data_IF_225240159694
#
_entry.id   IF_225240159694
#
_cell.length_a   1.000
_cell.length_b   1.000
_cell.length_c   1.000
_cell.angle_alpha   90.00
_cell.angle_beta   90.00
_cell.angle_gamma   90.00
#
_symmetry.space_group_name_H-M   'P 1'
#
loop_
_entity.id
_entity.type
_entity.pdbx_description
1 polymer ?
#
# COMPACT_ATOMS: atom_id res chain seq x y z
N UNK A 1 -6.88 -7.77 -4.70
CA UNK A 1 -8.33 -7.71 -6.09
C UNK A 1 -7.12 -8.76 -7.85
N UNK A 2 -8.24 -9.30 -7.95
CA UNK A 2 -7.19 -10.37 -8.93
C UNK A 2 -6.79 -9.70 -9.70
N UNK A 3 -7.16 -8.33 -10.45
CA UNK A 3 -6.75 -7.37 -11.73
C UNK A 3 -5.09 -6.96 -11.33
N UNK A 4 -4.78 -7.02 -10.04
CA UNK A 4 -3.50 -6.38 -9.86
C UNK A 4 -2.73 -7.70 -9.61
N UNK A 5 -2.64 -8.77 -9.58
CA UNK A 5 -2.30 -9.80 -8.71
C UNK A 5 -1.22 -9.74 -9.27
N UNK A 6 -1.33 -10.48 -10.54
CA UNK A 6 0.24 -10.55 -11.55
C UNK A 6 1.63 -9.50 -11.49
N UNK A 7 0.66 -8.31 -11.82
CA UNK A 7 1.75 -7.23 -11.62
C UNK A 7 2.60 -7.43 -9.67
N UNK A 8 1.24 -7.01 -9.30
CA UNK A 8 1.80 -7.52 -7.69
C UNK A 8 3.10 -8.85 -7.63
N UNK A 9 2.61 -9.88 -7.80
CA UNK A 9 3.98 -11.17 -8.40
C UNK A 9 5.14 -10.54 -8.39
N UNK A 10 4.80 -10.16 -10.16
CA UNK A 10 6.10 -9.62 -11.03
C UNK A 10 6.77 -8.62 -9.72
N UNK A 11 6.42 -7.96 -9.05
CA UNK A 11 6.98 -6.81 -8.72
C UNK A 11 7.35 -7.21 -6.91
N UNK A 12 6.56 -8.16 -6.52
CA UNK A 12 7.44 -9.02 -5.22
C UNK A 12 8.25 -10.44 -5.57
N UNK A 13 8.29 -10.75 -6.89
CA UNK A 13 9.87 -11.18 -7.46
C UNK A 13 10.68 -10.77 -7.51
N UNK A 14 10.55 -9.61 -8.27
CA UNK A 14 11.55 -8.51 -8.30
C UNK A 14 12.65 -8.24 -6.99
N UNK A 15 11.93 -7.64 -5.96
CA UNK A 15 12.50 -7.66 -4.64
C UNK A 15 12.94 -8.78 -3.77
N UNK A 16 12.08 -9.84 -4.24
CA UNK A 16 13.06 -11.47 -3.73
C UNK A 16 14.48 -11.46 -4.19
N UNK A 17 14.71 -11.28 -5.25
CA UNK A 17 15.58 -11.30 -6.47
C UNK A 17 16.49 -9.96 -6.18
N UNK A 18 16.49 -8.57 -6.38
CA UNK A 18 16.83 -7.76 -6.34
C UNK A 18 17.30 -7.43 -4.87
N UNK A 19 16.77 -7.30 -3.70
CA UNK A 19 16.47 -6.90 -2.44
C UNK A 19 16.72 -8.01 -1.09
N UNK A 20 16.59 -9.52 -2.01
CA UNK A 20 17.00 -10.81 -1.05
C UNK A 20 15.68 -10.39 0.27
N UNK A 21 14.04 -9.59 -0.21
CA UNK A 21 13.42 -9.81 0.71
C UNK A 21 12.46 -11.35 0.90
N UNK A 22 12.03 -11.08 1.92
CA UNK A 22 10.72 -12.32 1.68
C UNK A 22 9.53 -11.62 1.78
N UNK A 23 8.97 -12.08 0.48
CA UNK A 23 7.80 -11.03 0.32
C UNK A 23 6.58 -12.21 0.22
N UNK A 24 5.46 -11.93 0.89
CA UNK A 24 4.02 -12.26 0.83
C UNK A 24 3.35 -11.33 0.26
N UNK A 25 2.20 -11.98 -0.52
CA UNK A 25 1.28 -11.31 -1.81
C UNK A 25 -0.15 -12.40 -1.32
N UNK A 26 -0.83 -11.11 -0.99
CA UNK A 26 -2.46 -11.75 -0.55
C UNK A 26 -3.53 -10.65 -1.47
N UNK A 27 -4.50 -11.10 -1.68
CA UNK A 27 -5.07 -10.48 -2.17
C UNK A 27 -6.34 -9.69 -1.35
N UNK A 28 -6.86 -8.58 -0.91
CA UNK A 28 -8.19 -8.29 -0.30
C UNK A 28 -9.21 -9.19 -0.16
N UNK A 29 -9.66 -10.20 -1.08
CA UNK A 29 -10.46 -11.32 -0.98
C UNK A 29 -10.25 -12.05 -0.03
N UNK A 30 -8.87 -12.63 0.23
CA UNK A 30 -8.23 -13.63 0.83
C UNK A 30 -7.84 -13.16 2.37
N UNK A 31 -7.56 -11.79 2.59
CA UNK A 31 -8.03 -11.08 4.08
C UNK A 31 -8.86 -10.87 4.69
N UNK A 32 -10.29 -10.71 3.49
CA UNK A 32 -10.77 -10.01 4.63
C UNK A 32 -11.97 -11.49 4.37
N UNK A 33 -12.14 -12.40 4.40
CA UNK A 33 -12.42 -13.87 4.65
C UNK A 33 -11.76 -14.36 5.68
N UNK A 34 -10.88 -13.94 5.46
CA UNK A 34 -9.53 -14.74 7.14
C UNK A 34 -10.17 -13.65 8.21
N UNK A 35 -9.93 -12.33 8.04
CA UNK A 35 -10.00 -11.74 9.20
C UNK A 35 -10.97 -10.94 9.20
N UNK A 36 -11.88 -10.86 8.61
CA UNK A 36 -13.57 -9.98 8.94
C UNK A 36 -14.68 -11.14 8.29
N UNK A 37 -14.10 -11.92 7.96
CA UNK A 37 -15.64 -12.76 8.19
C UNK A 37 -15.91 -12.42 6.61
N UNK A 38 -14.95 -12.10 5.47
CA UNK A 38 -15.63 -11.38 4.23
C UNK A 38 -15.91 -10.33 4.01
N UNK A 39 -16.30 -9.47 5.27
CA UNK A 39 -16.62 -8.40 5.17
C UNK A 39 -15.11 -7.06 4.94
N UNK A 40 -15.79 -6.42 3.74
CA UNK A 40 -14.96 -5.26 3.55
C UNK A 40 -14.41 -4.54 5.04
N UNK A 41 -13.11 -4.91 5.31
CA UNK A 41 -13.21 -4.20 6.50
C UNK A 41 -11.53 -3.41 6.76
N UNK A 42 -11.18 -2.08 7.07
CA UNK A 42 -9.80 -1.87 7.44
C UNK A 42 -9.00 -2.69 8.44
N UNK A 43 -9.90 -3.11 9.34
CA UNK A 43 -8.94 -3.77 10.73
C UNK A 43 -8.79 -5.29 10.19
N UNK A 44 -9.48 -5.41 9.10
CA UNK A 44 -8.86 -7.07 8.34
C UNK A 44 -7.83 -7.00 7.88
N UNK A 45 -7.23 -6.02 7.36
CA UNK A 45 -6.01 -5.67 6.66
C UNK A 45 -4.52 -5.54 7.99
N UNK A 46 -4.77 -4.51 8.48
CA UNK A 46 -4.21 -4.44 9.84
C UNK A 46 -4.02 -5.77 10.62
N UNK A 47 -5.07 -6.28 10.60
CA UNK A 47 -4.33 -7.76 11.67
C UNK A 47 -4.15 -8.77 11.06
N UNK A 48 -4.62 -8.67 9.86
CA UNK A 48 -3.06 -9.54 8.59
C UNK A 48 -1.88 -9.34 8.76
N UNK A 49 -1.47 -7.75 8.97
CA UNK A 49 -0.11 -8.06 9.08
C UNK A 49 0.39 -7.39 10.49
N UNK A 50 -0.49 -7.74 11.45
CA UNK A 50 -0.03 -7.20 12.96
C UNK A 50 0.12 -9.08 12.87
N UNK A 51 -0.41 -10.02 12.55
CA UNK A 51 -0.18 -11.69 12.92
C UNK A 51 0.97 -12.06 12.42
N UNK A 52 1.71 -11.10 11.19
CA UNK A 52 3.12 -11.75 10.91
C UNK A 52 3.77 -10.84 12.23
N UNK A 53 3.82 -9.76 12.72
CA UNK A 53 4.17 -9.19 13.37
C UNK A 53 4.42 -9.65 14.87
N UNK A 54 3.14 -9.87 15.11
CA UNK A 54 3.56 -10.82 16.40
C UNK A 54 3.90 -12.14 16.88
N UNK A 55 3.62 -12.86 15.63
CA UNK A 55 4.37 -14.16 15.24
C UNK A 55 5.82 -14.22 14.98
N UNK A 56 6.36 -12.85 14.67
CA UNK A 56 7.77 -12.61 14.56
C UNK A 56 8.98 -13.10 15.52
N UNK A 57 9.35 -14.05 14.58
CA UNK A 57 10.73 -15.07 16.01
C UNK A 57 12.02 -13.59 16.14
N UNK A 58 11.55 -12.19 16.75
CA UNK A 58 12.68 -11.56 16.81
C UNK A 58 12.20 -10.18 15.25
N UNK A 59 13.17 -9.05 15.69
CA UNK A 59 13.13 -7.91 15.12
C UNK A 59 13.70 -8.18 13.31
N UNK A 60 14.40 -8.92 13.53
CA UNK A 60 14.77 -10.00 11.83
C UNK A 60 13.69 -10.28 11.28
N UNK A 61 12.90 -10.99 11.78
CA UNK A 61 11.24 -11.52 11.26
C UNK A 61 10.31 -11.00 10.91
N UNK A 62 10.42 -9.65 11.76
CA UNK A 62 9.02 -9.00 11.42
C UNK A 62 9.12 -8.27 9.97
N UNK A 63 7.60 -8.14 10.07
CA UNK A 63 7.14 -7.20 8.52
C UNK A 63 8.11 -5.94 8.86
N UNK A 64 8.74 -5.20 7.62
CA UNK A 64 9.54 -3.55 7.52
C UNK A 64 8.44 -3.32 6.64
N UNK A 65 7.70 -3.70 5.65
CA UNK A 65 6.99 -3.10 4.54
C UNK A 65 5.85 -3.35 4.46
N UNK A 66 4.29 -3.04 4.33
CA UNK A 66 3.11 -3.35 3.65
C UNK A 66 3.20 -2.16 2.21
N UNK A 67 2.82 -2.97 1.12
CA UNK A 67 2.55 -2.27 0.46
C UNK A 67 1.06 -2.51 -0.23
N UNK A 68 0.42 -1.11 -0.48
CA UNK A 68 -1.25 -1.72 -0.86
C UNK A 68 -0.75 -1.48 -2.42
N UNK A 69 -1.19 -2.81 -3.14
CA UNK A 69 -1.94 -2.08 -4.57
C UNK A 69 -2.74 -2.02 -5.12
N UNK A 70 -3.46 -0.50 -5.44
CA UNK A 70 -4.58 0.07 -5.68
C UNK A 70 -5.38 1.14 -5.10
N UNK A 71 -6.68 1.75 -5.96
CA UNK A 71 -6.51 2.91 -5.53
C UNK A 71 -7.58 2.90 -3.99
N UNK A 72 -7.45 3.90 -3.38
CA UNK A 72 -8.84 3.67 -2.24
C UNK A 72 -9.68 5.05 -2.39
N UNK A 73 -10.78 4.75 -2.08
CA UNK A 73 -11.74 5.70 -1.88
C UNK A 73 -12.51 6.22 -0.07
N UNK A 74 -12.68 7.06 -0.65
CA UNK A 74 -13.62 8.09 0.90
C UNK A 74 -14.84 7.45 0.90
N UNK A 75 -15.40 6.61 0.28
CA UNK A 75 -16.75 6.11 -0.11
C UNK A 75 -16.92 4.62 -0.71
N UNK A 76 -15.89 3.61 0.48
CA UNK A 76 -16.03 2.50 0.45
C UNK A 76 -17.33 2.03 -0.08
N UNK A 77 -18.99 2.49 -0.35
CA UNK A 77 -19.81 1.86 -0.42
C UNK A 77 -20.11 2.23 -1.54
N UNK A 78 -19.49 2.61 -2.82
CA UNK A 78 -19.67 2.80 -4.03
C UNK A 78 -20.70 3.67 -4.18
N UNK A 79 -21.33 4.81 -3.16
CA UNK A 79 -22.72 5.68 -3.07
C UNK A 79 -22.39 6.70 -4.33
N UNK A 80 -21.61 7.45 -4.22
CA UNK A 80 -21.29 7.94 -5.57
C UNK A 80 -20.22 7.69 -6.55
N UNK A 81 -21.33 7.22 -7.89
CA UNK A 81 -21.04 6.49 -8.95
C UNK A 81 -19.35 6.85 -9.72
N UNK A 82 -18.60 5.52 -10.53
CA UNK A 82 -17.49 5.69 -10.62
C UNK A 82 -16.66 5.23 -9.67
N UNK A 83 -16.97 4.68 -8.60
CA UNK A 83 -15.50 4.65 -7.46
C UNK A 83 -14.65 3.39 -7.54
N UNK A 84 -13.28 3.19 -7.47
CA UNK A 84 -12.34 2.80 -7.40
C UNK A 84 -11.33 2.12 -6.27
N UNK A 85 -12.26 2.06 -5.21
CA UNK A 85 -12.10 1.38 -3.91
C UNK A 85 -11.48 0.32 -4.17
N UNK A 86 -10.49 -0.53 -4.21
CA UNK A 86 -9.43 -1.53 -4.89
C UNK A 86 -9.24 -2.20 -3.40
N UNK A 87 -8.48 -0.97 -2.86
CA UNK A 87 -7.93 -1.31 -1.53
C UNK A 87 -8.25 -0.24 -0.40
N UNK A 88 -9.46 -0.85 0.24
CA UNK A 88 -9.58 0.06 1.47
C UNK A 88 -9.12 1.13 2.21
N UNK A 89 -9.21 2.39 2.63
CA UNK A 89 -8.57 3.21 3.46
C UNK A 89 -9.23 3.38 4.75
N UNK A 90 -8.14 4.01 6.01
CA UNK A 90 -8.47 4.17 7.08
C UNK A 90 -9.51 5.47 6.80
N UNK A 91 -10.52 5.87 7.74
CA UNK A 91 -11.09 7.50 7.53
C UNK A 91 -11.16 7.82 9.23
N UNK A 92 -10.99 8.83 9.43
CA UNK A 92 -11.36 9.28 10.76
C UNK A 92 -12.16 9.58 11.05
N UNK A 93 -12.83 9.41 11.98
CA UNK A 93 -14.39 9.18 12.76
C UNK A 93 -15.17 11.59 12.54
N UNK A 94 -13.92 12.27 11.89
CA UNK A 94 -14.84 13.06 11.72
C UNK A 94 -15.12 13.64 10.33
N UNK A 95 -16.40 13.26 10.24
CA UNK A 95 -16.96 13.17 8.31
C UNK A 95 -16.92 15.02 8.31
N UNK A 96 -17.58 16.17 9.80
CA UNK A 96 -17.72 17.28 8.75
C UNK A 96 -16.46 18.60 9.48
N UNK A 97 -15.47 17.88 9.95
CA UNK A 97 -14.58 19.28 10.06
C UNK A 97 -13.52 19.15 9.05
N UNK A 98 -13.08 19.48 8.04
CA UNK A 98 -12.20 20.69 7.33
C UNK A 98 -10.99 19.94 7.37
N UNK A 99 -10.68 20.12 9.59
CA UNK A 99 -9.14 19.68 9.70
C UNK A 99 -8.84 18.57 9.99
N UNK A 100 -10.60 17.99 10.64
CA UNK A 100 -10.08 16.65 11.24
C UNK A 100 -10.56 15.15 10.85
N UNK A 101 -11.06 15.76 9.33
CA UNK A 101 -11.66 14.56 8.18
C UNK A 101 -10.28 14.14 6.95
N UNK A 102 -10.10 12.87 7.56
CA UNK A 102 -8.81 12.59 6.32
C UNK A 102 -9.26 11.59 6.48
N UNK A 103 -8.15 10.70 5.63
CA UNK A 103 -7.79 9.36 5.06
C UNK A 103 -6.63 9.26 5.34
N UNK A 104 -6.09 7.95 6.23
CA UNK A 104 -4.63 7.51 6.26
C UNK A 104 -4.22 6.37 5.43
N UNK A 105 -3.74 5.83 5.34
CA UNK A 105 -2.70 4.43 5.27
C UNK A 105 -1.86 4.09 6.35
N UNK A 106 -1.50 5.09 7.10
CA UNK A 106 -0.74 4.67 8.54
C UNK A 106 -1.47 4.16 9.12
N UNK A 107 -2.51 3.84 9.54
CA UNK A 107 -3.37 2.86 10.35
C UNK A 107 -3.07 1.53 10.22
N UNK A 108 -2.62 1.18 8.92
CA UNK A 108 -1.85 -0.50 9.07
C UNK A 108 -0.76 -0.48 9.14
N UNK A 109 -0.23 0.50 9.57
CA UNK A 109 1.27 0.28 10.28
C UNK A 109 1.42 0.43 11.77
N UNK A 110 0.36 0.54 12.42
CA UNK A 110 0.79 0.76 13.57
C UNK A 110 -0.04 -0.29 14.47
N UNK A 111 0.88 -1.44 14.39
CA UNK A 111 0.89 -2.95 15.18
C UNK A 111 1.07 -3.26 16.35
N UNK A 112 1.26 -1.98 17.40
CA UNK A 112 1.02 -2.46 18.95
C UNK A 112 -0.33 -2.78 19.45
N UNK A 113 -0.37 -3.48 20.79
CA UNK A 113 -1.41 -3.87 21.28
C UNK A 113 -2.51 -2.78 21.64
N UNK A 114 -1.82 -1.54 22.57
CA UNK A 114 -2.81 -0.49 22.64
C UNK A 114 -2.83 0.46 21.46
N UNK A 115 -3.04 0.42 20.31
CA UNK A 115 -2.80 0.86 18.88
C UNK A 115 -3.64 0.59 18.05
N UNK A 116 -4.20 2.03 16.97
CA UNK A 116 -4.92 1.53 15.75
C UNK A 116 -5.93 2.58 16.12
N UNK A 117 -5.91 3.51 16.70
CA UNK A 117 -6.92 4.69 16.95
C UNK A 117 -6.47 6.42 15.94
N UNK A 118 -4.73 5.70 15.58
CA UNK A 118 -4.11 7.09 15.19
C UNK A 118 -4.02 7.87 15.76
N UNK A 119 -3.44 7.75 17.34
CA UNK A 119 -3.47 9.15 18.22
C UNK A 119 -2.38 9.45 18.04
N UNK A 120 -2.04 10.68 18.82
CA UNK A 120 -0.99 11.29 18.98
C UNK A 120 0.37 10.61 19.33
N UNK A 121 -0.36 9.45 19.83
CA UNK A 121 0.89 8.46 20.87
C UNK A 121 1.31 7.12 19.99
N UNK A 122 0.53 6.62 18.78
CA UNK A 122 0.43 5.95 18.27
C UNK A 122 1.76 6.31 17.26
N UNK A 123 2.42 5.27 17.10
CA UNK A 123 4.22 5.19 16.05
C UNK A 123 3.78 3.95 15.08
N UNK A 124 4.35 4.40 14.00
CA UNK A 124 4.09 3.68 12.93
C UNK A 124 5.37 2.34 13.08
N UNK A 125 5.37 0.83 13.07
CA UNK A 125 6.17 0.14 13.23
C UNK A 125 6.91 -0.70 11.89
N UNK A 126 5.87 -0.37 10.90
CA UNK A 126 6.76 -0.73 9.35
C UNK A 126 6.38 0.79 8.47
N UNK A 127 7.07 0.32 7.32
CA UNK A 127 6.65 1.33 6.65
C UNK A 127 5.68 0.82 5.50
N UNK A 128 4.57 1.94 5.51
CA UNK A 128 3.53 1.45 4.28
C UNK A 128 3.18 2.43 3.50
N UNK A 129 3.14 2.48 2.25
CA UNK A 129 3.17 2.81 1.04
C UNK A 129 2.08 2.30 0.16
N UNK A 130 1.64 2.77 -1.23
CA UNK A 130 0.44 2.35 -1.52
C UNK A 130 0.70 2.96 -3.22
N UNK A 131 0.98 2.25 -3.80
CA UNK A 131 0.16 2.03 -5.33
C UNK A 131 -1.00 2.56 -5.60
N UNK A 132 -1.57 3.66 -6.10
CA UNK A 132 -2.96 3.80 -6.16
C UNK A 132 -3.56 3.42 -7.79
N UNK A 133 -3.56 2.39 -8.06
CA UNK A 133 -3.16 1.92 -9.33
C UNK A 133 -5.00 1.60 -9.95
N UNK A 134 -5.71 2.20 -10.76
CA UNK A 134 -6.94 1.94 -11.37
C UNK A 134 -7.68 0.59 -12.61
N UNK A 135 -6.32 0.48 -13.19
CA UNK A 135 -6.36 -0.84 -14.36
C UNK A 135 -5.33 -1.24 -13.89
N UNK A 136 -5.26 -2.58 -14.66
CA UNK A 136 -3.57 -3.36 -15.20
C UNK A 136 -2.73 -2.94 -16.11
N UNK A 137 -3.22 -1.96 -16.76
CA UNK A 137 -2.55 -0.89 -17.62
C UNK A 137 -1.41 -0.38 -16.53
N UNK A 138 -1.98 0.96 -15.80
CA UNK A 138 -1.54 0.73 -14.97
C UNK A 138 -1.25 0.51 -13.86
N UNK A 139 -1.11 -0.42 -13.59
CA UNK A 139 -0.11 -1.53 -12.34
C UNK A 139 1.08 -1.70 -13.47
N UNK A 140 1.05 -2.40 -14.33
CA UNK A 140 1.79 -2.52 -15.13
C UNK A 140 2.90 -1.68 -15.78
N UNK A 141 2.88 -0.64 -15.69
CA UNK A 141 3.24 0.94 -16.03
C UNK A 141 3.97 1.21 -14.85
N UNK A 142 3.33 1.04 -13.47
CA UNK A 142 4.38 1.31 -12.72
C UNK A 142 5.10 0.62 -11.98
N UNK A 143 4.72 -0.79 -12.21
CA UNK A 143 5.43 -2.13 -12.00
C UNK A 143 6.97 -1.79 -12.93
N UNK A 144 6.67 -1.39 -14.17
CA UNK A 144 7.60 -1.43 -15.12
C UNK A 144 8.83 -0.03 -14.64
N UNK A 145 8.26 1.09 -14.39
CA UNK A 145 8.69 2.33 -13.97
C UNK A 145 9.65 1.97 -12.40
N UNK A 146 9.18 1.46 -11.74
CA UNK A 146 9.97 1.18 -10.60
C UNK A 146 11.05 -0.26 -10.53
N UNK A 147 10.85 -1.38 -11.88
CA UNK A 147 11.93 -2.10 -11.73
C UNK A 147 13.14 -1.64 -12.66
N UNK A 148 12.68 -0.63 -13.94
CA UNK A 148 13.51 0.20 -14.82
C UNK A 148 14.59 0.92 -13.53
N UNK A 149 13.62 1.99 -13.07
CA UNK A 149 14.62 2.54 -11.96
C UNK A 149 15.78 1.90 -11.41
N UNK A 150 15.37 1.28 -10.69
CA UNK A 150 16.07 0.31 -10.04
C UNK A 150 17.20 -0.44 -10.75
N UNK A 151 17.07 -1.02 -11.84
CA UNK A 151 17.84 -1.41 -12.84
C UNK A 151 19.20 -1.34 -12.89
N UNK A 152 20.28 -1.30 -13.06
CA UNK A 152 21.61 -0.20 -12.82
C UNK A 152 21.79 -0.27 -14.19
N UNK A 153 22.26 0.99 -15.03
CA UNK A 153 21.89 1.69 -16.56
C UNK A 153 21.13 1.50 -16.98
N UNK A 154 19.93 1.09 -16.57
CA UNK A 154 18.64 1.38 -17.41
C UNK A 154 18.40 3.07 -17.45
N UNK A 155 19.07 3.64 -16.73
CA UNK A 155 18.40 5.64 -16.42
C UNK A 155 19.67 6.13 -16.43
N UNK A 156 19.65 7.19 -17.12
CA UNK A 156 20.83 7.76 -17.28
C UNK A 156 20.08 8.85 -15.89
N UNK A 157 20.82 9.73 -15.00
CA UNK A 157 20.62 11.29 -14.62
C UNK A 157 19.81 12.00 -15.58
N UNK A 158 20.20 11.87 -16.53
CA UNK A 158 19.78 12.83 -17.74
C UNK A 158 18.20 12.69 -17.89
N UNK A 159 18.00 11.23 -18.10
CA UNK A 159 16.85 10.23 -18.63
C UNK A 159 15.46 10.29 -17.33
N UNK A 160 16.10 10.89 -16.04
CA UNK A 160 15.14 10.63 -14.79
C UNK A 160 14.55 11.93 -14.65
N UNK A 161 15.42 12.92 -14.92
CA UNK A 161 15.20 14.59 -14.73
C UNK A 161 14.79 15.37 -16.12
N UNK A 162 14.46 14.41 -17.08
CA UNK A 162 13.58 14.82 -18.17
C UNK A 162 12.81 14.28 -18.57
N UNK A 163 11.61 15.05 -17.82
CA UNK A 163 10.12 14.50 -18.10
C UNK A 163 10.34 14.77 -19.67
N UNK A 164 8.63 14.20 -20.08
CA UNK A 164 8.29 14.33 -21.25
C UNK A 164 8.36 15.93 -21.53
N UNK A 165 8.15 16.73 -20.79
CA UNK A 165 7.42 18.19 -21.07
C UNK A 165 9.16 19.21 -20.61
N UNK A 166 10.05 18.30 -20.06
CA UNK A 166 11.15 19.37 -19.69
C UNK A 166 11.17 20.10 -18.51
N UNK A 167 10.17 19.47 -17.83
CA UNK A 167 10.24 20.25 -16.63
C UNK A 167 11.32 19.39 -15.69
N UNK A 168 11.90 20.47 -15.10
CA UNK A 168 13.25 19.63 -14.00
C UNK A 168 12.30 19.21 -12.98
N UNK A 169 12.67 18.55 -11.91
CA UNK A 169 12.14 17.50 -10.92
C UNK A 169 12.83 18.74 -10.31
N UNK A 170 12.09 19.59 -9.39
CA UNK A 170 12.16 20.50 -8.63
C UNK A 170 11.43 21.91 -8.75
N UNK A 171 11.19 22.16 -10.01
CA UNK A 171 10.09 23.55 -10.60
C UNK A 171 8.68 23.70 -10.10
N UNK A 172 8.92 23.38 -8.92
CA UNK A 172 7.50 23.51 -8.43
C UNK A 172 7.30 24.87 -7.69
#
# INVERSE_FOLDING_TARGET
IPIFLKESERLAQFRRDHDNLRVVVATTEQIFNEFSSGAQDVAGIRDFVKMFYDRANGTNDQPRYLLLMGDGSYDPKNRIGGNTNYVTTFQSDNSISLINSYTSDDFFGVLDDNEGTLSSSDLMDIGVGRIPVRDATDARLMVDKIITYETPGTITDQTFCAGTNSTRFGDW
#
